data_IF_582125176668
#
_entry.id   IF_582125176668
#
_cell.length_a   1.000
_cell.length_b   1.000
_cell.length_c   1.000
_cell.angle_alpha   90.00
_cell.angle_beta   90.00
_cell.angle_gamma   90.00
#
_symmetry.space_group_name_H-M   'P 1'
#
loop_
_entity.id
_entity.type
_entity.pdbx_description
1 polymer ?
#
# COMPACT_ATOMS: atom_id res chain seq x y z
N UNK A 1 22.14 1.01 -4.16
CA UNK A 1 21.67 2.22 -2.94
C UNK A 1 21.30 2.34 -1.75
N UNK A 2 19.88 1.97 -1.12
CA UNK A 2 19.73 1.46 -0.05
C UNK A 2 20.71 0.46 0.84
N UNK A 3 21.44 0.21 -0.25
CA UNK A 3 22.60 -0.90 0.49
C UNK A 3 23.41 -0.29 1.67
N UNK A 4 23.46 1.48 1.49
CA UNK A 4 24.30 1.66 2.31
C UNK A 4 23.80 2.60 3.49
N UNK A 5 22.47 2.31 3.51
CA UNK A 5 21.58 2.69 4.76
C UNK A 5 21.36 1.18 5.95
N UNK A 6 22.18 1.41 7.06
CA UNK A 6 22.40 0.37 8.61
C UNK A 6 21.31 0.29 8.56
N UNK A 7 20.66 -0.60 9.52
CA UNK A 7 19.43 -0.78 9.92
C UNK A 7 19.45 0.04 11.25
N UNK A 8 20.17 0.39 11.43
CA UNK A 8 20.45 1.53 12.67
C UNK A 8 20.05 2.70 12.44
N UNK A 9 19.66 3.39 10.73
CA UNK A 9 19.18 4.48 10.79
C UNK A 9 18.01 4.20 10.40
N UNK A 10 17.70 3.34 9.84
CA UNK A 10 15.95 3.14 9.53
C UNK A 10 15.31 3.02 10.99
N UNK A 11 15.87 2.35 12.15
CA UNK A 11 15.50 2.14 13.20
C UNK A 11 15.34 3.64 13.89
N UNK A 12 16.35 4.73 13.76
CA UNK A 12 16.51 5.63 14.48
C UNK A 12 15.45 6.71 13.44
N UNK A 13 15.52 6.84 12.39
CA UNK A 13 14.17 7.60 11.44
C UNK A 13 12.97 6.85 11.81
N UNK A 14 12.19 6.01 12.08
CA UNK A 14 11.26 5.32 12.56
C UNK A 14 11.14 5.60 13.79
N UNK A 15 12.14 5.68 15.16
CA UNK A 15 11.97 5.81 16.28
C UNK A 15 11.80 7.85 16.13
N UNK A 16 12.06 8.49 15.51
CA UNK A 16 11.96 9.60 15.84
C UNK A 16 11.03 10.98 15.24
N UNK A 17 10.16 9.84 14.06
CA UNK A 17 9.24 9.98 13.40
C UNK A 17 7.82 9.46 14.48
N UNK A 18 7.98 8.51 15.03
CA UNK A 18 7.22 7.98 16.04
C UNK A 18 7.35 9.15 17.00
N UNK A 19 7.74 9.33 17.69
CA UNK A 19 7.94 10.16 18.51
C UNK A 19 7.05 11.62 18.34
N UNK A 20 7.18 12.34 16.62
CA UNK A 20 6.63 13.16 16.32
C UNK A 20 5.42 12.97 16.27
N UNK A 21 4.95 11.81 15.34
CA UNK A 21 3.95 11.26 15.33
C UNK A 21 2.98 11.13 16.83
N UNK A 22 3.37 11.04 17.74
CA UNK A 22 3.11 10.75 19.43
C UNK A 22 2.74 12.58 19.44
N UNK A 23 3.29 13.31 19.34
CA UNK A 23 3.08 14.47 19.64
C UNK A 23 1.96 15.30 18.92
N UNK A 24 2.14 15.02 17.12
CA UNK A 24 1.23 15.67 16.58
C UNK A 24 -0.33 14.99 16.71
N UNK A 25 -0.53 13.47 16.74
CA UNK A 25 -1.61 13.17 17.07
C UNK A 25 -2.48 13.50 18.53
N UNK A 26 -1.76 13.66 19.57
CA UNK A 26 -2.01 14.30 20.72
C UNK A 26 -2.17 15.26 20.54
N UNK A 27 -1.72 15.81 19.97
CA UNK A 27 -2.46 17.74 19.70
C UNK A 27 -3.86 17.73 18.58
N UNK A 28 -3.67 16.90 17.90
CA UNK A 28 -5.05 16.60 17.17
C UNK A 28 -6.03 15.91 17.20
N UNK A 29 -5.74 15.13 18.75
CA UNK A 29 -6.76 14.10 19.22
C UNK A 29 -7.59 15.46 20.32
N UNK A 30 -7.03 16.48 21.23
CA UNK A 30 -7.17 16.93 22.14
C UNK A 30 -8.01 18.69 20.61
N UNK A 31 -7.82 18.73 19.26
CA UNK A 31 -8.80 19.61 19.25
C UNK A 31 -9.91 18.59 18.38
N UNK A 32 -9.99 17.79 17.70
CA UNK A 32 -11.13 16.50 17.58
C UNK A 32 -11.95 15.93 18.52
N UNK A 33 -11.28 16.00 19.97
CA UNK A 33 -11.87 14.96 20.76
C UNK A 33 -13.57 14.63 20.76
N UNK A 34 -14.10 16.13 20.52
CA UNK A 34 -15.52 15.97 20.71
C UNK A 34 -16.32 15.81 19.27
N UNK A 35 -15.98 15.69 18.36
CA UNK A 35 -16.04 15.12 17.14
C UNK A 35 -16.53 13.76 16.67
N UNK A 36 -14.62 13.43 16.65
CA UNK A 36 -14.73 12.12 16.46
C UNK A 36 -13.49 11.18 16.91
N UNK A 37 -13.42 10.05 17.51
CA UNK A 37 -12.31 9.37 18.11
C UNK A 37 -10.90 9.16 16.90
N UNK A 38 -9.73 9.66 17.03
CA UNK A 38 -8.91 9.63 16.07
C UNK A 38 -8.81 7.94 16.23
N UNK A 39 -8.09 7.51 14.91
CA UNK A 39 -8.00 5.87 14.99
C UNK A 39 -9.66 4.88 14.91
N UNK A 40 -10.57 5.61 14.54
CA UNK A 40 -11.71 4.74 15.14
C UNK A 40 -11.82 3.49 14.70
N UNK A 41 -11.19 2.68 14.11
CA UNK A 41 -11.08 1.62 13.07
C UNK A 41 -10.22 0.77 14.23
N UNK A 42 -9.21 1.54 15.10
CA UNK A 42 -8.71 0.97 15.95
C UNK A 42 -9.05 0.26 17.17
N UNK A 43 -10.28 0.58 17.51
CA UNK A 43 -10.98 0.08 18.47
C UNK A 43 -11.56 -1.33 18.11
N UNK A 44 -12.06 -1.49 16.74
CA UNK A 44 -12.93 -3.11 16.53
C UNK A 44 -11.81 -3.85 16.69
N UNK A 45 -10.16 -3.05 16.30
CA UNK A 45 -9.44 -4.25 16.35
C UNK A 45 -8.85 -4.89 18.05
N UNK A 46 -8.85 -3.82 18.76
CA UNK A 46 -8.74 -3.71 20.16
C UNK A 46 -9.77 -4.66 20.69
N UNK A 47 -11.62 -4.44 20.40
CA UNK A 47 -12.53 -5.37 20.92
C UNK A 47 -12.24 -6.67 20.45
N UNK A 48 -11.69 -7.00 19.28
CA UNK A 48 -11.58 -8.41 18.70
C UNK A 48 -10.20 -9.07 19.32
N UNK A 49 -9.05 -8.20 19.36
CA UNK A 49 -8.03 -8.82 19.85
C UNK A 49 -8.13 -8.88 21.99
N UNK A 50 -8.78 -8.99 22.38
CA UNK A 50 -9.18 -8.69 23.88
C UNK A 50 -10.25 -10.06 23.84
N UNK A 51 -10.65 -9.93 22.73
CA UNK A 51 -11.82 -11.08 22.87
C UNK A 51 -11.10 -12.24 22.59
N UNK A 52 -10.16 -12.29 21.82
CA UNK A 52 -9.26 -13.63 21.09
C UNK A 52 -8.48 -14.68 22.58
N UNK A 53 -7.73 -13.14 22.91
CA UNK A 53 -7.21 -13.25 24.38
C UNK A 53 -7.29 -14.01 25.81
N UNK A 54 -8.65 -13.83 25.33
CA UNK A 54 -10.17 -14.33 26.54
C UNK A 54 -10.54 -15.86 26.09
N UNK A 55 -10.45 -16.36 24.91
CA UNK A 55 -10.53 -17.54 24.38
C UNK A 55 -11.74 -17.28 23.73
N UNK A 56 -12.41 -16.16 23.27
CA UNK A 56 -13.88 -15.90 22.39
C UNK A 56 -13.22 -15.54 21.13
N UNK A 57 -14.50 -15.62 20.36
CA UNK A 57 -14.26 -15.61 18.85
C UNK A 57 -13.96 -14.39 18.91
N UNK A 58 -13.42 -13.56 17.87
CA UNK A 58 -13.02 -12.06 18.02
C UNK A 58 -14.55 -11.23 16.75
N UNK A 59 -15.30 -12.80 16.15
CA UNK A 59 -16.20 -12.29 15.25
C UNK A 59 -17.56 -12.56 15.67
N UNK A 60 -17.46 -12.54 17.09
CA UNK A 60 -18.68 -12.38 18.15
C UNK A 60 -19.69 -11.26 17.75
N UNK A 61 -21.15 -11.00 17.57
CA UNK A 61 -21.68 -10.32 18.08
C UNK A 61 -21.66 -9.30 19.30
N UNK A 62 -21.35 -9.57 20.25
CA UNK A 62 -21.03 -9.34 21.53
C UNK A 62 -19.76 -8.48 21.34
N UNK A 63 -18.48 -8.66 20.78
CA UNK A 63 -17.14 -8.03 20.28
C UNK A 63 -17.89 -6.76 19.71
N UNK A 64 -18.59 -7.16 18.58
CA UNK A 64 -19.08 -5.85 17.84
C UNK A 64 -19.64 -4.77 18.60
N UNK A 65 -20.43 -5.29 19.73
CA UNK A 65 -20.88 -4.70 20.51
C UNK A 65 -20.31 -3.90 21.63
N UNK A 66 -18.86 -4.38 21.93
CA UNK A 66 -17.90 -3.55 22.75
C UNK A 66 -17.03 -2.87 21.60
N UNK A 67 -16.91 -2.64 20.36
CA UNK A 67 -16.58 -1.80 20.08
C UNK A 67 -17.16 -1.15 19.46
N UNK A 68 -18.68 -1.08 19.47
CA UNK A 68 -19.13 0.23 19.06
C UNK A 68 -19.87 0.98 20.39
N UNK A 69 -19.44 0.59 21.98
CA UNK A 69 -18.96 0.80 22.74
C UNK A 69 -17.78 2.26 22.88
N UNK A 70 -16.91 1.21 22.66
CA UNK A 70 -15.63 1.79 22.22
C UNK A 70 -15.42 3.38 21.52
N UNK A 71 -16.11 2.91 20.28
CA UNK A 71 -16.05 4.10 19.69
C UNK A 71 -17.39 5.19 20.03
N UNK A 72 -18.60 4.61 20.28
CA UNK A 72 -19.35 5.78 20.43
C UNK A 72 -20.08 6.21 21.81
N UNK A 73 -19.13 5.59 23.07
CA UNK A 73 -19.51 6.15 24.25
C UNK A 73 -21.11 5.32 24.53
N UNK A 74 -21.69 4.74 24.00
CA UNK A 74 -23.09 3.91 23.74
C UNK A 74 -23.00 2.53 23.11
N UNK A 75 -24.56 2.61 23.17
CA UNK A 75 -25.21 1.35 22.14
C UNK A 75 -25.17 2.38 20.32
N UNK A 76 -25.18 1.42 19.79
CA UNK A 76 -24.91 2.30 17.84
C UNK A 76 -26.66 2.27 17.70
N UNK A 77 -26.81 3.24 17.23
CA UNK A 77 -28.26 3.29 16.67
C UNK A 77 -28.41 2.83 15.32
N UNK A 78 -29.27 2.45 14.84
CA UNK A 78 -29.78 2.08 13.51
C UNK A 78 -29.44 2.20 12.37
N UNK A 79 -28.73 4.19 12.30
CA UNK A 79 -28.29 4.44 11.30
C UNK A 79 -26.84 4.94 11.20
N UNK A 80 -25.88 4.45 11.78
CA UNK A 80 -24.97 4.51 12.47
C UNK A 80 -24.04 3.54 11.79
N UNK A 81 -23.04 3.34 11.84
CA UNK A 81 -21.78 2.28 11.03
C UNK A 81 -21.77 1.38 11.93
N UNK A 82 -21.61 -0.37 11.94
CA UNK A 82 -21.14 -1.01 12.98
C UNK A 82 -19.84 -1.18 12.49
N UNK A 83 -19.10 -1.68 13.92
CA UNK A 83 -17.34 -2.00 13.61
C UNK A 83 -17.11 -3.47 14.19
N UNK A 84 -17.22 -4.17 13.00
CA UNK A 84 -17.08 -5.45 13.10
C UNK A 84 -15.84 -5.91 13.17
N UNK A 85 -15.31 -6.92 13.97
CA UNK A 85 -13.46 -7.52 13.46
C UNK A 85 -13.79 -8.02 12.42
N UNK A 86 -12.89 -7.87 10.74
CA UNK A 86 -12.89 -7.97 9.71
C UNK A 86 -12.01 -8.63 9.22
N UNK A 87 -10.68 -8.66 10.20
CA UNK A 87 -9.55 -9.32 9.45
C UNK A 87 -9.49 -10.33 10.27
N UNK A 88 -7.97 -11.14 9.65
CA UNK A 88 -7.81 -12.84 10.28
C UNK A 88 -7.27 -12.93 11.34
N UNK A 89 -7.85 -13.95 12.26
CA UNK A 89 -8.02 -13.80 14.29
C UNK A 89 -5.80 -13.92 13.94
N UNK A 90 -5.27 -14.20 13.46
CA UNK A 90 -4.15 -14.27 14.31
C UNK A 90 -3.44 -12.60 13.75
N UNK A 91 -4.14 -11.65 13.66
CA UNK A 91 -3.72 -10.20 13.71
C UNK A 91 -3.57 -10.07 15.70
N UNK A 92 -4.51 -10.85 16.09
CA UNK A 92 -4.66 -11.03 17.65
C UNK A 92 -3.23 -10.97 18.47
N UNK A 93 -2.30 -11.98 17.44
CA UNK A 93 -1.09 -12.31 18.11
C UNK A 93 -0.04 -11.11 17.83
N UNK A 94 -0.34 -9.99 16.80
CA UNK A 94 0.55 -9.68 16.82
C UNK A 94 0.14 -8.24 16.62
N UNK A 95 -0.74 -7.76 17.60
CA UNK A 95 -1.69 -6.73 18.26
C UNK A 95 -1.61 -7.39 19.38
N UNK A 96 -1.10 -7.99 20.15
CA UNK A 96 -1.26 -7.99 21.56
C UNK A 96 -0.41 -7.02 22.78
N UNK A 97 0.43 -6.11 22.02
CA UNK A 97 0.95 -5.12 22.89
C UNK A 97 0.53 -4.00 23.08
N UNK A 98 -0.81 -4.03 21.84
CA UNK A 98 -1.87 -3.02 21.83
C UNK A 98 -2.92 -3.04 23.40
N UNK A 99 -3.05 -4.48 23.51
CA UNK A 99 -4.37 -4.49 24.95
C UNK A 99 -3.54 -3.70 26.06
N UNK A 100 -2.26 -3.88 26.66
CA UNK A 100 -1.49 -2.80 27.93
C UNK A 100 -1.54 -1.67 27.42
N UNK A 101 -1.77 -0.81 26.37
CA UNK A 101 -2.31 0.99 26.23
C UNK A 101 -4.00 0.60 26.39
N UNK A 102 -4.09 2.04 27.44
CA UNK A 102 -5.73 2.24 27.84
C UNK A 102 -6.23 2.75 26.37
N UNK A 103 -7.37 2.02 26.53
CA UNK A 103 -8.02 2.41 24.99
C UNK A 103 -8.40 3.77 24.32
N UNK A 104 -8.55 4.91 25.34
CA UNK A 104 -8.37 6.35 24.75
C UNK A 104 -7.59 6.36 23.97
N UNK A 105 -5.75 5.88 24.45
CA UNK A 105 -5.18 6.47 23.66
C UNK A 105 -4.16 5.22 22.49
N UNK A 106 -5.25 4.21 22.23
CA UNK A 106 -4.59 3.08 20.90
C UNK A 106 -4.95 4.23 19.34
N UNK A 107 -5.32 4.76 19.57
CA UNK A 107 -5.89 5.24 18.14
C UNK A 107 -4.52 6.32 17.51
N UNK A 108 -4.11 6.69 18.69
CA UNK A 108 -3.09 7.76 18.93
C UNK A 108 -1.32 7.12 18.50
N UNK A 109 -1.53 6.05 19.54
CA UNK A 109 -0.39 5.31 19.67
C UNK A 109 0.19 4.41 18.10
N UNK A 110 -1.47 3.96 17.71
CA UNK A 110 -1.32 2.96 16.47
C UNK A 110 -1.41 4.11 15.08
N UNK A 111 -1.85 5.44 15.16
CA UNK A 111 -1.45 6.58 14.34
C UNK A 111 -0.03 6.80 14.39
N UNK A 112 0.09 7.17 15.24
CA UNK A 112 1.70 7.58 15.62
C UNK A 112 2.62 6.54 14.73
N UNK A 113 2.19 4.94 15.08
CA UNK A 113 3.22 4.13 14.58
C UNK A 113 3.26 3.74 12.98
N UNK A 114 1.68 4.27 12.64
CA UNK A 114 1.60 4.35 10.90
C UNK A 114 2.36 5.61 10.50
N UNK A 115 2.00 6.93 10.87
CA UNK A 115 3.11 8.41 10.62
C UNK A 115 4.09 7.90 10.86
N UNK A 116 4.94 7.16 11.61
CA UNK A 116 6.40 6.85 11.72
C UNK A 116 7.03 5.86 10.23
N UNK A 117 5.97 5.15 9.85
CA UNK A 117 6.25 3.97 8.42
C UNK A 117 6.31 5.40 7.26
N UNK A 118 5.21 5.76 7.63
CA UNK A 118 5.25 7.10 5.93
C UNK A 118 6.23 7.85 6.11
N UNK A 119 6.75 8.47 7.13
CA UNK A 119 7.57 9.70 7.01
C UNK A 119 8.93 8.90 6.87
N UNK A 120 9.37 7.90 7.62
CA UNK A 120 10.71 6.56 7.55
C UNK A 120 10.49 6.26 5.88
N UNK A 121 9.29 6.17 5.20
CA UNK A 121 9.38 5.55 3.40
C UNK A 121 10.28 6.51 2.83
N UNK A 122 9.15 7.54 3.05
CA UNK A 122 9.31 9.22 2.63
C UNK A 122 10.93 9.72 2.74
N UNK A 123 11.19 9.56 3.47
CA UNK A 123 12.54 9.92 3.44
C UNK A 123 13.69 8.98 3.23
N UNK A 124 13.52 8.07 3.29
CA UNK A 124 14.29 6.95 3.21
C UNK A 124 14.27 6.61 1.14
N UNK A 125 13.20 6.65 1.04
CA UNK A 125 13.25 6.75 -0.45
C UNK A 125 13.44 8.07 -1.25
N UNK A 126 13.10 9.38 -0.95
CA UNK A 126 13.89 10.51 -1.34
C UNK A 126 15.01 10.88 -1.33
N UNK A 127 15.84 10.43 -0.40
CA UNK A 127 17.68 10.41 -0.35
C UNK A 127 17.90 9.30 -0.77
N UNK A 128 17.04 8.28 -1.33
CA UNK A 128 17.83 7.64 -2.13
C UNK A 128 17.73 7.91 -3.32
N UNK A 129 17.21 9.05 -4.24
CA UNK A 129 17.28 9.88 -5.75
C UNK A 129 18.45 9.99 -5.55
N UNK A 130 18.59 9.78 -7.20
CA UNK A 130 20.13 10.18 -7.60
C UNK A 130 19.96 10.29 -9.19
N UNK A 131 20.50 11.65 -9.77
CA UNK A 131 21.03 12.62 -9.21
C UNK A 131 20.09 13.19 -8.13
N UNK A 132 20.80 13.93 -6.54
CA UNK A 132 19.78 14.26 -5.59
C UNK A 132 18.63 15.63 -5.96
N UNK A 133 17.51 15.58 -6.02
CA UNK A 133 17.16 17.09 -6.23
C UNK A 133 17.75 18.14 -5.73
N UNK A 134 17.19 19.15 -6.47
CA UNK A 134 17.43 20.74 -5.79
C UNK A 134 17.18 20.66 -4.26
N UNK A 135 17.47 21.23 -3.46
CA UNK A 135 16.68 21.32 -2.13
C UNK A 135 14.95 21.72 -1.93
N UNK A 136 15.11 22.87 -2.45
CA UNK A 136 13.27 23.07 -2.43
C UNK A 136 12.42 22.03 -2.98
N UNK A 137 12.80 21.36 -4.39
CA UNK A 137 12.01 20.90 -5.06
C UNK A 137 12.25 19.54 -4.21
N UNK A 138 13.13 19.25 -3.49
CA UNK A 138 13.49 18.02 -2.51
C UNK A 138 12.03 17.93 -1.74
N UNK A 139 12.30 19.61 -0.23
CA UNK A 139 11.51 19.78 0.56
C UNK A 139 9.68 19.48 0.12
N UNK A 140 9.52 20.41 -1.23
CA UNK A 140 8.22 19.71 -1.76
C UNK A 140 7.90 18.40 -1.95
N UNK A 141 8.81 17.74 -2.66
CA UNK A 141 8.57 16.07 -2.70
C UNK A 141 8.05 15.53 -0.97
N UNK A 142 9.16 15.64 0.01
CA UNK A 142 9.14 15.26 1.18
C UNK A 142 7.67 15.44 1.67
N UNK A 143 7.07 16.90 1.60
CA UNK A 143 6.01 17.75 1.83
C UNK A 143 4.47 16.96 1.29
N UNK A 144 4.72 16.91 0.13
CA UNK A 144 3.47 16.12 -0.81
C UNK A 144 3.90 14.37 -0.55
N UNK A 145 5.00 14.02 -0.23
CA UNK A 145 4.64 12.51 0.16
C UNK A 145 4.26 11.88 1.89
N UNK A 146 4.44 13.34 2.47
CA UNK A 146 3.86 13.17 4.06
C UNK A 146 2.56 13.62 4.13
N UNK A 147 2.10 14.52 3.23
CA UNK A 147 0.53 14.97 3.23
C UNK A 147 -0.15 14.12 2.14
N UNK A 148 0.20 12.97 1.75
CA UNK A 148 -0.57 12.49 0.77
C UNK A 148 -1.91 12.02 1.29
N UNK A 149 -2.80 12.54 0.81
CA UNK A 149 -4.24 12.61 1.50
C UNK A 149 -4.62 11.02 1.49
N UNK A 150 -4.88 10.08 0.85
CA UNK A 150 -4.74 8.39 1.16
C UNK A 150 -3.73 8.30 2.42
N UNK A 151 -2.81 8.16 2.55
CA UNK A 151 -2.45 8.20 4.05
C UNK A 151 -2.58 8.69 5.20
N UNK A 152 -2.58 10.25 4.72
CA UNK A 152 -3.29 10.62 6.20
C UNK A 152 -4.84 10.57 6.45
N UNK A 153 -5.52 10.13 5.89
CA UNK A 153 -7.19 9.78 6.07
C UNK A 153 -6.69 8.06 6.38
N UNK A 154 -5.62 7.01 5.98
CA UNK A 154 -5.33 5.87 6.75
C UNK A 154 -4.64 5.95 8.47
N UNK A 155 -4.10 6.73 8.32
CA UNK A 155 -3.34 7.44 9.56
C UNK A 155 -4.73 7.89 10.59
N UNK A 156 -5.20 8.54 10.22
CA UNK A 156 -6.61 9.23 11.07
C UNK A 156 -7.50 8.15 11.53
N UNK A 157 -7.90 7.77 10.60
CA UNK A 157 -8.78 6.59 10.86
C UNK A 157 -8.51 5.03 11.64
N UNK A 158 -7.02 5.13 11.69
CA UNK A 158 -6.39 3.73 12.07
C UNK A 158 -6.26 2.53 11.04
N UNK A 159 -6.06 2.22 9.80
CA UNK A 159 -6.01 1.74 9.18
C UNK A 159 -4.60 0.57 8.51
N UNK A 160 -4.73 -0.39 8.71
CA UNK A 160 -4.02 -1.16 8.26
C UNK A 160 -2.60 -0.66 6.38
N UNK A 161 -3.75 -0.09 5.74
CA UNK A 161 -2.66 0.30 4.61
C UNK A 161 -1.83 0.31 3.87
N UNK A 162 -1.05 1.27 5.10
CA UNK A 162 0.08 2.24 5.55
C UNK A 162 1.15 0.79 6.01
N UNK A 163 0.49 0.08 6.53
CA UNK A 163 1.47 -1.06 7.29
C UNK A 163 1.49 -2.05 6.23
N UNK A 164 0.58 -2.31 5.58
CA UNK A 164 0.86 -3.45 4.19
C UNK A 164 1.71 -2.93 3.50
N UNK A 165 2.14 -1.18 3.15
CA UNK A 165 2.90 -0.69 2.22
C UNK A 165 4.26 -0.93 2.83
N UNK A 166 4.61 -0.71 4.13
CA UNK A 166 5.58 -0.75 5.07
C UNK A 166 6.35 -2.25 4.90
N UNK A 167 5.32 -3.57 5.04
CA UNK A 167 5.76 -4.81 5.13
C UNK A 167 6.29 -5.17 3.10
N UNK A 168 5.48 -4.23 2.62
CA UNK A 168 5.77 -4.49 1.05
C UNK A 168 7.24 -3.76 1.01
N UNK A 169 7.49 -2.54 1.14
CA UNK A 169 9.13 -1.83 1.47
C UNK A 169 10.02 -2.97 2.14
N UNK A 170 9.62 -3.83 3.05
CA UNK A 170 10.46 -4.71 3.86
C UNK A 170 10.90 -5.82 3.22
N UNK A 171 10.04 -6.71 2.62
CA UNK A 171 9.71 -7.63 1.77
C UNK A 171 10.81 -7.27 0.70
N UNK A 172 10.57 -6.05 -0.14
CA UNK A 172 12.03 -5.42 -1.42
C UNK A 172 13.00 -5.04 -0.64
N UNK A 173 13.65 -4.89 0.34
CA UNK A 173 14.40 -4.32 1.11
C UNK A 173 14.82 -6.08 1.37
N UNK A 174 14.67 -6.45 2.19
CA UNK A 174 15.20 -7.92 2.31
C UNK A 174 15.19 -9.02 1.46
N UNK A 175 14.64 -9.49 -0.06
CA UNK A 175 15.18 -9.48 -1.06
C UNK A 175 16.28 -8.58 -1.66
N UNK A 176 16.50 -7.66 -1.89
CA UNK A 176 17.63 -6.94 -2.28
C UNK A 176 19.01 -7.08 -1.32
N UNK A 177 18.63 -7.74 -0.81
CA UNK A 177 19.76 -7.83 0.75
C UNK A 177 20.03 -9.01 0.73
N UNK A 178 19.29 -10.25 -0.32
CA UNK A 178 19.41 -11.53 -0.22
C UNK A 178 19.22 -12.47 1.30
N UNK A 179 18.19 -11.48 1.73
CA UNK A 179 17.70 -11.98 3.01
C UNK A 179 16.40 -12.84 2.82
N UNK A 180 16.58 -14.26 2.28
CA UNK A 180 15.16 -14.55 1.83
C UNK A 180 14.31 -15.36 2.76
N UNK A 181 15.33 -15.85 3.78
CA UNK A 181 14.10 -16.55 4.96
C UNK A 181 13.81 -15.76 5.59
N UNK A 182 14.25 -14.21 5.82
CA UNK A 182 13.23 -13.39 6.28
C UNK A 182 12.35 -12.51 5.49
N UNK A 183 12.02 -12.78 4.49
CA UNK A 183 11.18 -12.44 3.61
C UNK A 183 9.39 -12.89 3.61
N UNK A 184 9.45 -13.86 4.40
CA UNK A 184 8.13 -14.73 4.70
C UNK A 184 7.07 -13.88 5.81
N UNK A 185 8.24 -13.31 6.57
CA UNK A 185 7.61 -12.22 7.58
C UNK A 185 6.80 -10.98 7.34
N UNK A 186 6.94 -10.41 6.50
CA UNK A 186 6.20 -9.26 6.23
C UNK A 186 5.33 -9.50 5.06
N UNK A 187 6.00 -10.82 4.18
CA UNK A 187 4.67 -11.25 3.60
C UNK A 187 3.26 -11.49 3.88
N UNK A 188 3.70 -12.68 5.16
CA UNK A 188 2.48 -13.02 5.76
C UNK A 188 1.70 -11.72 6.74
N UNK A 189 2.49 -10.81 7.44
CA UNK A 189 1.88 -9.65 7.97
C UNK A 189 1.14 -9.14 7.05
N UNK A 190 1.50 -8.60 5.64
CA UNK A 190 0.83 -8.23 4.82
C UNK A 190 -0.67 -8.70 4.58
N UNK A 191 -0.78 -10.08 4.53
CA UNK A 191 -2.50 -10.57 4.43
C UNK A 191 -3.11 -10.01 5.50
N UNK A 192 -2.59 -9.53 6.77
CA UNK A 192 -3.69 -9.00 7.69
C UNK A 192 -4.38 -7.95 6.74
N UNK A 193 -4.82 -7.86 6.28
CA UNK A 193 -5.50 -6.58 5.61
C UNK A 193 -5.94 -6.99 3.93
N UNK A 194 -6.42 -8.25 3.61
CA UNK A 194 -6.69 -9.00 2.51
C UNK A 194 -7.29 -7.73 1.34
N UNK A 195 -7.75 -6.86 1.37
CA UNK A 195 -8.36 -5.74 0.68
C UNK A 195 -7.12 -5.05 -0.06
N UNK A 196 -5.68 -5.28 0.55
CA UNK A 196 -5.16 -4.42 -0.07
C UNK A 196 -3.70 -5.26 0.04
N UNK A 197 -3.26 -6.45 0.59
CA UNK A 197 -2.38 -6.77 0.62
C UNK A 197 -2.23 -8.46 0.17
N UNK A 198 -2.96 -8.68 -0.18
CA UNK A 198 -3.52 -10.05 -0.60
C UNK A 198 -3.21 -10.80 -1.84
N UNK A 199 -2.92 -10.00 -2.73
CA UNK A 199 -2.33 -9.97 -4.13
C UNK A 199 -0.40 -9.87 -4.18
N UNK A 200 0.00 -9.25 -3.20
CA UNK A 200 1.80 -8.90 -2.99
C UNK A 200 2.00 -10.49 -2.70
N UNK A 201 1.87 -11.20 -1.63
CA UNK A 201 2.46 -12.67 -1.27
C UNK A 201 2.14 -13.14 -2.61
N UNK A 202 1.15 -13.51 -3.41
CA UNK A 202 0.55 -14.43 -4.55
C UNK A 202 1.89 -13.77 -5.80
N UNK A 203 1.92 -12.87 -6.33
CA UNK A 203 3.01 -12.17 -7.16
C UNK A 203 4.73 -12.78 -6.72
N UNK A 204 4.86 -12.66 -5.73
CA UNK A 204 6.19 -12.90 -5.14
C UNK A 204 6.59 -13.94 -4.60
N UNK A 205 5.57 -14.60 -4.35
CA UNK A 205 5.37 -16.51 -4.49
C UNK A 205 5.59 -17.22 -5.54
N UNK A 206 4.54 -16.80 -6.86
CA UNK A 206 4.85 -16.89 -8.26
C UNK A 206 6.30 -16.72 -8.68
N UNK A 207 6.91 -15.51 -8.44
CA UNK A 207 8.41 -15.05 -8.86
C UNK A 207 9.49 -15.65 -7.93
N UNK A 208 8.86 -15.94 -6.62
CA UNK A 208 9.86 -16.55 -5.80
C UNK A 208 10.50 -18.48 -6.15
N UNK A 209 9.22 -19.07 -6.78
CA UNK A 209 9.35 -20.43 -7.30
C UNK A 209 9.87 -20.48 -8.54
N UNK A 210 9.57 -19.30 -9.63
CA UNK A 210 10.13 -19.22 -10.83
C UNK A 210 11.55 -18.92 -10.65
N UNK A 211 12.30 -18.66 -10.08
CA UNK A 211 13.80 -18.50 -9.58
C UNK A 211 14.15 -19.15 -8.54
N UNK A 212 13.47 -20.22 -7.72
CA UNK A 212 13.60 -21.66 -7.16
C UNK A 212 14.59 -20.52 -5.52
N UNK A 213 13.78 -19.78 -5.67
CA UNK A 213 13.84 -19.16 -3.72
C UNK A 213 13.37 -19.30 -2.90
N UNK A 214 13.62 -20.68 -2.71
CA UNK A 214 12.76 -21.75 -1.90
C UNK A 214 12.32 -21.11 -0.55
N UNK A 215 13.83 -20.15 0.01
CA UNK A 215 13.57 -19.55 1.57
C UNK A 215 12.56 -18.73 1.62
N UNK A 216 12.33 -18.41 0.48
CA UNK A 216 10.74 -17.33 0.40
C UNK A 216 9.83 -18.05 1.32
N UNK A 217 9.38 -19.44 0.00
CA UNK A 217 8.62 -20.06 0.46
C UNK A 217 8.14 -20.55 1.36
N UNK A 218 9.20 -21.26 1.83
CA UNK A 218 9.60 -21.57 3.63
C UNK A 218 8.85 -21.18 4.33
N UNK A 219 9.56 -19.85 4.49
CA UNK A 219 9.56 -18.83 5.48
C UNK A 219 8.21 -18.17 5.37
N UNK A 220 7.70 -18.18 4.47
CA UNK A 220 6.09 -17.99 4.10
C UNK A 220 5.10 -18.69 4.78
N UNK A 221 5.47 -19.61 4.37
CA UNK A 221 4.39 -21.23 4.69
C UNK A 221 4.95 -21.42 5.92
N UNK A 222 6.09 -21.45 6.90
CA UNK A 222 6.31 -21.07 8.24
C UNK A 222 5.36 -20.31 8.92
N UNK A 223 5.99 -19.38 8.78
CA UNK A 223 5.02 -18.05 9.68
C UNK A 223 3.65 -18.05 9.69
N UNK A 224 3.19 -18.59 8.54
CA UNK A 224 1.75 -18.63 8.46
C UNK A 224 1.10 -19.67 8.86
N UNK A 225 1.90 -20.31 9.01
CA UNK A 225 1.20 -22.47 9.42
C UNK A 225 1.56 -22.03 10.98
N UNK A 226 2.38 -21.17 11.75
CA UNK A 226 2.79 -20.79 13.05
C UNK A 226 1.30 -20.33 13.24
N UNK A 227 1.22 -18.82 12.70
CA UNK A 227 0.15 -18.00 13.05
C UNK A 227 -1.28 -18.93 12.98
N UNK A 228 -1.42 -19.23 11.96
CA UNK A 228 -2.39 -19.82 11.79
C UNK A 228 -2.69 -21.16 13.13
N UNK A 229 -1.89 -22.28 13.13
CA UNK A 229 -2.29 -23.13 14.02
C UNK A 229 -2.30 -22.52 15.31
N UNK A 230 -1.70 -21.36 15.67
CA UNK A 230 -1.93 -20.76 17.14
C UNK A 230 -3.04 -20.38 16.87
N UNK A 231 -3.87 -19.45 16.39
CA UNK A 231 -5.52 -19.06 15.97
C UNK A 231 -6.60 -19.97 16.62
N UNK A 232 -6.09 -21.43 15.78
CA UNK A 232 -7.04 -22.12 15.44
C UNK A 232 -7.01 -23.27 16.68
N UNK A 233 -5.90 -23.65 17.65
CA UNK A 233 -5.53 -23.70 19.10
C UNK A 233 -6.39 -22.87 19.69
N UNK A 234 -6.37 -21.55 19.57
CA UNK A 234 -6.83 -20.45 20.82
C UNK A 234 -8.11 -20.54 20.90
N UNK A 235 -9.44 -20.39 19.53
CA UNK A 235 -10.70 -20.15 19.44
C UNK A 235 -11.51 -20.92 18.35
N UNK A 236 -10.69 -21.88 17.44
CA UNK A 236 -11.21 -22.88 17.24
C UNK A 236 -11.20 -22.81 15.82
N UNK A 237 -12.24 -23.35 14.61
CA UNK A 237 -12.29 -22.66 12.93
C UNK A 237 -12.90 -21.46 12.78
N UNK A 238 -11.61 -20.55 12.62
CA UNK A 238 -12.47 -19.16 12.80
C UNK A 238 -12.72 -18.59 11.26
N UNK A 239 -11.92 -19.76 10.13
CA UNK A 239 -11.81 -18.97 8.57
C UNK A 239 -13.52 -19.12 8.01
N UNK A 240 -14.18 -19.96 8.70
CA UNK A 240 -15.61 -19.81 8.35
C UNK A 240 -16.47 -18.54 8.54
N UNK A 241 -16.49 -17.79 10.08
CA UNK A 241 -16.45 -16.58 10.00
C UNK A 241 -16.25 -15.29 9.65
N UNK A 242 -15.17 -15.55 9.49
CA UNK A 242 -13.95 -14.25 8.44
C UNK A 242 -14.74 -14.20 6.93
N UNK A 243 -14.57 -15.22 6.70
CA UNK A 243 -15.46 -15.76 5.25
C UNK A 243 -16.90 -14.96 5.41
N UNK A 244 -18.09 -15.39 6.37
CA UNK A 244 -19.01 -14.72 6.69
C UNK A 244 -19.01 -12.97 6.83
N UNK A 245 -18.54 -12.94 7.65
CA UNK A 245 -18.33 -11.14 7.74
C UNK A 245 -17.47 -10.23 6.92
N UNK A 246 -16.44 -10.40 5.75
CA UNK A 246 -16.33 -10.68 4.93
C UNK A 246 -17.07 -10.32 3.38
N UNK A 247 -18.22 -11.32 3.62
CA UNK A 247 -19.20 -11.13 2.49
C UNK A 247 -20.39 -10.63 2.93
N UNK A 248 -20.37 -10.35 3.93
CA UNK A 248 -21.81 -9.39 4.71
C UNK A 248 -21.23 -8.19 4.95
N UNK A 249 -20.02 -7.93 4.77
CA UNK A 249 -19.68 -6.47 5.22
C UNK A 249 -20.48 -5.36 4.30
N UNK A 250 -20.43 -5.85 2.99
CA UNK A 250 -21.11 -5.33 2.13
C UNK A 250 -22.27 -4.98 2.02
N UNK A 251 -23.08 -5.82 2.57
CA UNK A 251 -24.69 -5.98 2.77
C UNK A 251 -24.54 -5.29 4.55
N UNK A 252 -23.92 -5.19 5.39
CA UNK A 252 -23.55 -4.25 6.65
C UNK A 252 -23.73 -2.79 6.19
N UNK A 253 -23.04 -2.16 5.02
CA UNK A 253 -22.83 -0.78 5.02
C UNK A 253 -23.96 -0.38 3.92
N UNK A 254 -25.01 -0.66 3.85
CA UNK A 254 -26.05 0.14 3.32
C UNK A 254 -26.54 1.50 4.01
N UNK A 255 -25.81 1.98 3.67
CA UNK A 255 -25.63 3.80 4.22
C UNK A 255 -24.94 4.37 4.14
N UNK A 256 -23.53 3.68 4.29
CA UNK A 256 -22.25 4.29 4.43
C UNK A 256 -21.79 4.23 3.33
N UNK A 257 -21.89 4.90 2.27
CA UNK A 257 -21.30 4.27 0.68
C UNK A 257 -19.91 3.82 0.32
N UNK A 258 -20.04 2.26 0.59
CA UNK A 258 -18.62 1.85 -0.08
C UNK A 258 -18.05 2.17 -0.86
N UNK A 259 -17.25 2.23 -0.87
CA UNK A 259 -16.19 2.95 -1.93
C UNK A 259 -16.21 2.47 -2.91
N UNK A 260 -16.67 0.77 -3.12
CA UNK A 260 -16.48 -0.01 -4.72
C UNK A 260 -17.23 -1.08 -4.27
N UNK A 261 -18.13 -1.75 -5.05
CA UNK A 261 -19.12 -2.46 -5.62
C UNK A 261 -18.48 -3.13 -6.45
N UNK A 262 -18.69 -4.51 -6.88
CA UNK A 262 -18.48 -5.38 -8.01
C UNK A 262 -19.37 -5.17 -9.37
N UNK A 263 -20.53 -4.08 -9.57
CA UNK A 263 -21.11 -3.24 -9.88
C UNK A 263 -20.53 -2.11 -10.73
N UNK A 264 -19.42 -1.68 -9.98
CA UNK A 264 -18.43 -0.29 -10.26
C UNK A 264 -17.95 -0.96 -11.54
N UNK A 265 -17.32 -2.36 -11.07
CA UNK A 265 -16.32 -2.79 -12.47
C UNK A 265 -16.83 -2.46 -13.78
N UNK A 266 -18.27 -2.83 -13.83
CA UNK A 266 -19.10 -2.72 -15.31
C UNK A 266 -18.95 -1.19 -15.68
N UNK A 267 -19.23 -0.27 -15.16
CA UNK A 267 -18.85 0.99 -15.09
C UNK A 267 -17.57 1.14 -15.99
N UNK A 268 -18.01 2.61 -16.82
CA UNK A 268 -16.79 2.98 -17.95
C UNK A 268 -15.31 3.22 -17.12
N UNK A 269 -15.35 4.04 -16.02
CA UNK A 269 -14.49 3.99 -15.06
C UNK A 269 -13.59 3.07 -14.82
N UNK A 270 -14.18 1.66 -14.58
CA UNK A 270 -14.36 0.49 -14.04
C UNK A 270 -13.98 -0.39 -14.56
N UNK A 271 -14.25 -0.56 -16.07
CA UNK A 271 -13.74 -1.31 -17.23
C UNK A 271 -11.99 -0.93 -17.70
N UNK A 272 -12.07 1.02 -17.16
CA UNK A 272 -10.98 1.17 -17.85
C UNK A 272 -9.72 1.16 -16.85
N UNK A 273 -9.95 1.11 -15.05
CA UNK A 273 -9.19 0.66 -14.29
C UNK A 273 -8.89 -1.04 -14.46
N UNK A 274 -9.68 -1.73 -14.44
CA UNK A 274 -9.55 -3.52 -14.60
C UNK A 274 -9.03 -3.55 -15.95
N UNK A 275 -8.56 -3.07 -17.15
CA UNK A 275 -8.23 -3.24 -18.23
C UNK A 275 -6.72 -2.62 -18.11
N UNK A 276 -6.43 -1.47 -17.69
CA UNK A 276 -5.16 -1.11 -17.29
C UNK A 276 -4.42 -1.92 -16.14
N UNK A 277 -5.03 -2.33 -15.12
CA UNK A 277 -4.62 -3.27 -14.01
C UNK A 277 -4.36 -4.76 -14.81
N UNK A 278 -4.75 -5.42 -15.62
CA UNK A 278 -4.72 -6.61 -16.27
C UNK A 278 -3.48 -6.47 -17.43
N UNK A 279 -3.51 -5.35 -18.31
CA UNK A 279 -1.83 -5.09 -18.91
C UNK A 279 -0.55 -4.74 -18.16
N UNK A 280 -1.22 -3.99 -17.79
CA UNK A 280 0.06 -3.52 -16.39
C UNK A 280 0.57 -5.43 -15.66
N UNK A 281 -0.21 -6.17 -15.30
CA UNK A 281 0.35 -6.99 -14.80
C UNK A 281 0.49 -8.23 -15.62
N UNK A 282 -0.11 -8.64 -17.05
CA UNK A 282 0.35 -9.37 -18.02
C UNK A 282 2.03 -8.50 -18.83
N UNK A 283 2.44 -7.46 -18.99
CA UNK A 283 3.40 -7.05 -18.71
C UNK A 283 4.53 -7.13 -17.67
N UNK A 284 4.18 -6.86 -16.73
CA UNK A 284 4.69 -7.19 -15.51
C UNK A 284 5.14 -8.59 -15.32
N UNK A 285 4.41 -10.03 -15.41
CA UNK A 285 4.51 -11.05 -15.43
C UNK A 285 5.29 -11.65 -16.69
N UNK A 286 5.54 -11.54 -17.85
CA UNK A 286 6.42 -11.30 -18.80
C UNK A 286 7.44 -10.96 -18.66
N UNK A 287 7.63 -9.59 -17.81
CA UNK A 287 9.33 -9.21 -17.40
C UNK A 287 9.86 -10.32 -16.73
N UNK A 288 8.78 -10.83 -15.28
CA UNK A 288 9.16 -11.50 -14.19
C UNK A 288 9.63 -12.53 -14.69
N UNK A 289 9.28 -13.25 -16.04
CA UNK A 289 9.79 -14.67 -16.50
C UNK A 289 10.78 -14.94 -17.12
N UNK A 290 11.48 -13.83 -17.51
CA UNK A 290 12.67 -13.25 -18.31
C UNK A 290 13.26 -12.99 -17.73
N UNK A 291 13.42 -12.36 -16.44
CA UNK A 291 14.27 -11.49 -15.12
C UNK A 291 14.10 -12.27 -14.28
N UNK A 292 15.61 -12.05 -13.05
CA UNK A 292 15.50 -12.11 -11.53
C UNK A 292 14.93 -11.04 -11.05
N UNK A 293 15.12 -10.04 -11.51
CA UNK A 293 14.76 -8.57 -11.09
C UNK A 293 13.68 -8.63 -10.23
N UNK A 294 13.81 -7.71 -9.32
CA UNK A 294 12.37 -7.28 -8.58
C UNK A 294 11.03 -7.40 -9.54
N UNK A 295 10.25 -8.08 -9.46
CA UNK A 295 8.63 -8.04 -9.90
C UNK A 295 7.83 -6.54 -9.96
N UNK A 296 8.24 -5.67 -10.11
CA UNK A 296 7.15 -4.37 -9.56
C UNK A 296 6.24 -4.17 -10.53
N UNK A 297 6.34 -4.64 -11.82
CA UNK A 297 5.48 -4.18 -12.89
C UNK A 297 4.53 -5.20 -12.48
N UNK A 298 4.64 -6.24 -12.38
CA UNK A 298 3.55 -7.51 -11.71
C UNK A 298 2.77 -7.07 -10.50
N UNK A 299 3.42 -6.46 -9.42
CA UNK A 299 3.25 -5.81 -8.59
C UNK A 299 2.37 -5.13 -8.68
N UNK A 300 2.71 -3.92 -9.51
CA UNK A 300 1.81 -2.53 -9.36
C UNK A 300 0.56 -3.33 -10.18
N UNK A 301 0.73 -3.95 -11.48
CA UNK A 301 -0.65 -4.09 -11.52
C UNK A 301 -1.84 -5.45 -10.86
N UNK A 302 -1.29 -6.35 -10.11
CA UNK A 302 -1.81 -6.88 -8.95
C UNK A 302 -2.27 -6.56 -7.96
N UNK A 303 -1.62 -5.05 -7.36
CA UNK A 303 -2.20 -4.71 -6.01
C UNK A 303 -3.02 -3.51 -6.63
N UNK A 304 -3.43 -3.30 -7.88
CA UNK A 304 -4.23 -2.67 -8.39
C UNK A 304 -5.60 -3.62 -9.13
N UNK A 305 -5.51 -5.14 -9.11
CA UNK A 305 -6.60 -5.13 -9.50
C UNK A 305 -6.98 -5.70 -7.85
N UNK A 306 -6.07 -6.18 -7.07
CA UNK A 306 -6.27 -6.10 -5.21
C UNK A 306 -7.56 -5.39 -5.01
N UNK A 307 -7.33 -4.30 -5.17
CA UNK A 307 -7.47 -2.68 -4.88
C UNK A 307 -9.34 -2.88 -5.56
N UNK A 308 -9.14 -3.29 -6.84
CA UNK A 308 -10.47 -3.13 -7.51
C UNK A 308 -11.21 -4.74 -7.37
N UNK A 309 -10.81 -5.70 -6.33
CA UNK A 309 -11.99 -6.88 -6.19
C UNK A 309 -11.96 -7.03 -5.89
N UNK A 310 -11.43 -6.39 -4.22
CA UNK A 310 -11.94 -6.58 -3.18
C UNK A 310 -12.71 -5.69 -2.12
N UNK A 311 -13.91 -5.87 -1.20
CA UNK A 311 -14.44 -5.18 -0.93
C UNK A 311 -13.37 -3.83 0.21
N UNK A 312 -13.67 -2.93 0.05
CA UNK A 312 -12.92 -1.61 0.67
C UNK A 312 -13.84 -0.55 1.24
N UNK A 313 -13.49 0.31 2.13
CA UNK A 313 -14.54 1.19 1.97
C UNK A 313 -13.31 2.39 2.09
N UNK A 314 -13.92 4.04 1.66
CA UNK A 314 -13.26 5.06 1.80
C UNK A 314 -11.89 4.80 1.23
N UNK A 315 -11.17 6.12 0.64
CA UNK A 315 -10.10 6.15 -0.01
C UNK A 315 -8.81 5.73 0.74
N UNK A 316 -8.66 5.81 1.83
CA UNK A 316 -7.35 5.34 2.79
C UNK A 316 -6.63 3.78 2.31
N UNK A 317 -7.62 3.11 1.34
CA UNK A 317 -6.59 2.01 1.12
C UNK A 317 -5.99 2.03 -0.40
N UNK A 318 -6.36 3.52 -1.26
CA UNK A 318 -5.11 4.22 -2.29
C UNK A 318 -4.07 4.55 -1.59
N UNK A 319 -3.38 4.43 -0.16
CA UNK A 319 -2.33 4.30 0.42
C UNK A 319 -1.68 3.41 -0.43
N UNK A 320 -1.92 2.52 -0.68
CA UNK A 320 -0.79 1.66 -1.92
C UNK A 320 -0.28 2.15 -2.79
N UNK A 321 -1.13 3.12 -3.25
CA UNK A 321 -0.55 3.49 -4.79
C UNK A 321 0.90 4.43 -4.63
N UNK A 322 1.25 4.30 -3.09
CA UNK A 322 2.45 4.69 -2.69
C UNK A 322 3.90 3.86 -3.38
N UNK A 323 3.21 2.70 -3.26
CA UNK A 323 4.49 2.05 -4.68
C UNK A 323 4.84 2.21 -6.06
N UNK A 324 3.10 2.83 -6.39
CA UNK A 324 3.39 3.02 -8.04
C UNK A 324 4.11 4.60 -7.83
N UNK A 325 3.99 5.33 -7.32
CA UNK A 325 4.43 6.61 -7.12
C UNK A 325 6.08 6.64 -6.89
N UNK A 326 6.43 5.85 -5.94
CA UNK A 326 7.75 5.47 -5.43
C UNK A 326 8.26 4.66 -6.59
N UNK A 327 7.84 3.68 -7.46
CA UNK A 327 8.33 3.60 -8.91
C UNK A 327 8.41 4.58 -9.72
N UNK A 328 7.50 5.34 -10.03
CA UNK A 328 7.19 6.43 -11.19
C UNK A 328 8.47 7.48 -10.50
N UNK A 329 8.77 7.93 -9.77
CA UNK A 329 9.60 9.04 -8.97
C UNK A 329 11.12 8.12 -9.44
N UNK A 330 11.02 7.31 -9.04
CA UNK A 330 12.56 6.60 -9.19
C UNK A 330 13.03 6.34 -10.72
N UNK A 331 12.08 6.27 -11.73
CA UNK A 331 11.94 6.38 -12.93
C UNK A 331 12.36 7.66 -13.43
N UNK A 332 11.54 8.74 -13.01
CA UNK A 332 11.18 10.19 -13.15
C UNK A 332 12.55 11.40 -12.68
N UNK A 333 13.41 10.75 -11.91
CA UNK A 333 14.33 11.26 -10.93
C UNK A 333 15.32 11.74 -12.28
N UNK A 334 15.46 11.16 -13.53
CA UNK A 334 16.22 11.53 -14.21
C UNK A 334 15.79 12.88 -15.23
N UNK A 335 14.70 12.95 -15.49
CA UNK A 335 13.91 13.93 -16.71
C UNK A 335 13.16 15.17 -15.81
N UNK A 336 13.61 16.41 -16.63
CA UNK A 336 13.31 17.79 -16.10
C UNK A 336 11.76 17.73 -15.66
N UNK A 337 10.88 17.43 -16.22
CA UNK A 337 9.68 17.31 -15.29
C UNK A 337 9.13 16.19 -14.70
N UNK A 338 10.02 15.13 -14.14
CA UNK A 338 10.02 14.23 -13.36
C UNK A 338 9.40 13.91 -12.32
N UNK A 339 10.09 15.20 -11.14
CA UNK A 339 9.83 15.41 -9.99
C UNK A 339 8.37 16.36 -10.06
N UNK A 340 8.51 17.38 -10.94
CA UNK A 340 7.14 18.46 -10.72
C UNK A 340 5.92 17.29 -10.49
N UNK A 341 5.98 16.70 -11.88
CA UNK A 341 4.73 15.88 -12.34
C UNK A 341 4.60 14.86 -11.33
N UNK A 342 5.25 14.20 -10.64
CA UNK A 342 5.40 13.66 -9.14
C UNK A 342 4.44 14.07 -8.07
N UNK A 343 4.90 14.83 -7.77
CA UNK A 343 4.49 16.29 -6.91
C UNK A 343 2.82 16.62 -7.06
N UNK A 344 2.32 16.63 -8.25
CA UNK A 344 1.44 16.91 -9.00
C UNK A 344 0.44 15.76 -8.77
N UNK A 345 0.84 14.86 -8.73
CA UNK A 345 0.39 13.11 -8.80
C UNK A 345 -0.06 13.03 -6.92
N UNK A 346 0.97 13.26 -6.30
CA UNK A 346 1.32 13.32 -5.23
C UNK A 346 -0.11 14.35 -4.33
N UNK A 347 -0.37 15.14 -5.05
CA UNK A 347 -1.74 16.38 -4.80
C UNK A 347 -2.78 16.20 -5.41
N UNK A 348 -3.09 15.10 -6.43
CA UNK A 348 -3.85 15.56 -7.28
C UNK A 348 -5.38 14.84 -6.17
N UNK A 349 -4.99 13.95 -5.21
CA UNK A 349 -6.50 13.47 -4.65
C UNK A 349 -7.16 14.78 -3.35
N UNK A 350 -5.70 15.64 -3.10
CA UNK A 350 -6.19 17.28 -2.71
C UNK A 350 -6.47 18.40 -3.42
N UNK A 351 -6.03 18.29 -4.74
CA UNK A 351 -6.90 19.27 -5.91
C UNK A 351 -8.08 18.64 -6.31
N UNK A 352 -8.26 17.39 -6.60
CA UNK A 352 -9.70 16.94 -6.71
C UNK A 352 -10.61 17.23 -5.54
N UNK A 353 -10.31 17.41 -4.76
CA UNK A 353 -11.26 17.65 -3.11
C UNK A 353 -11.56 18.22 -3.34
N UNK A 354 -10.68 20.21 -3.30
CA UNK A 354 -11.03 21.34 -3.16
C UNK A 354 -12.03 21.67 -4.38
N UNK A 355 -11.67 20.83 -5.77
CA UNK A 355 -12.31 21.14 -6.84
C UNK A 355 -13.62 21.25 -6.69
N UNK A 356 -13.94 20.01 -5.80
CA UNK A 356 -15.71 19.37 -5.71
C UNK A 356 -15.92 20.25 -4.67
N UNK A 357 -15.11 20.84 -3.40
CA UNK A 357 -15.75 21.51 -2.38
C UNK A 357 -16.09 23.39 -3.00
N UNK A 358 -15.71 23.29 -3.75
CA UNK A 358 -15.76 24.81 -4.66
C UNK A 358 -16.86 24.46 -5.40
N UNK A 359 -17.46 23.80 -5.97
CA UNK A 359 -18.48 23.52 -6.81
C UNK A 359 -19.52 23.09 -6.30
N UNK A 360 -19.38 23.03 -4.83
CA UNK A 360 -20.76 22.75 -4.11
C UNK A 360 -21.65 21.37 -4.40
N UNK A 361 -20.26 20.16 -4.84
CA UNK A 361 -20.45 19.20 -4.97
C UNK A 361 -20.60 18.46 -3.83
N UNK A 362 -21.59 16.83 -4.12
CA UNK A 362 -21.83 15.92 -2.99
C UNK A 362 -20.34 15.05 -2.30
N UNK A 363 -19.80 15.38 -1.71
CA UNK A 363 -18.41 14.85 -0.99
C UNK A 363 -18.37 13.23 -1.26
N UNK A 364 -19.33 12.64 -1.30
CA UNK A 364 -19.76 11.21 -1.44
C UNK A 364 -19.22 11.27 -2.90
N UNK A 365 -19.65 11.67 -3.79
CA UNK A 365 -19.49 11.52 -4.97
C UNK A 365 -17.97 12.31 -5.39
N UNK A 366 -17.29 12.69 -5.04
CA UNK A 366 -15.57 12.74 -5.07
C UNK A 366 -14.96 12.04 -4.78
N UNK A 367 -15.32 11.79 -3.97
CA UNK A 367 -14.26 10.77 -3.07
C UNK A 367 -14.46 9.13 -4.09
N UNK A 368 -15.64 8.63 -4.46
CA UNK A 368 -15.82 7.87 -5.55
C UNK A 368 -15.18 7.99 -6.59
N UNK A 369 -15.24 9.33 -7.64
CA UNK A 369 -14.48 9.70 -8.25
C UNK A 369 -12.91 9.71 -8.01
N UNK A 370 -12.44 9.83 -7.06
CA UNK A 370 -11.04 9.70 -6.59
C UNK A 370 -10.66 8.20 -7.17
N UNK A 371 -11.22 7.61 -6.35
CA UNK A 371 -11.59 6.04 -6.36
C UNK A 371 -11.25 5.51 -7.79
N UNK A 372 -12.32 5.83 -8.62
CA UNK A 372 -12.36 5.80 -9.92
C UNK A 372 -11.39 5.64 -10.75
N UNK A 373 -10.84 7.18 -10.58
CA UNK A 373 -10.08 7.55 -11.60
C UNK A 373 -8.70 7.65 -11.60
N UNK A 374 -8.59 7.75 -9.62
CA UNK A 374 -7.12 8.32 -9.16
C UNK A 374 -6.12 6.67 -9.76
N UNK A 375 -6.46 5.57 -9.56
CA UNK A 375 -5.89 4.74 -10.03
C UNK A 375 -5.51 4.00 -11.44
N UNK A 376 -6.46 4.41 -12.44
CA UNK A 376 -6.49 4.67 -13.77
C UNK A 376 -5.08 5.80 -14.50
N UNK A 377 -5.25 6.45 -13.60
CA UNK A 377 -4.51 7.91 -14.36
C UNK A 377 -2.92 7.43 -13.96
N UNK A 378 -2.57 6.59 -13.02
CA UNK A 378 -1.00 6.55 -12.23
C UNK A 378 -1.01 4.90 -13.36
N UNK A 379 -1.57 4.56 -13.71
CA UNK A 379 -2.08 2.86 -14.55
C UNK A 379 -1.37 3.50 -16.09
N UNK A 380 -1.96 4.68 -16.65
CA UNK A 380 -2.10 4.94 -17.96
C UNK A 380 -0.85 6.03 -17.64
N UNK A 381 -0.43 6.94 -17.08
CA UNK A 381 0.83 7.39 -16.63
C UNK A 381 2.27 6.05 -16.70
N UNK A 382 1.87 5.59 -16.09
CA UNK A 382 3.25 4.27 -16.01
C UNK A 382 2.89 3.15 -17.62
N UNK A 383 2.00 2.92 -18.05
CA UNK A 383 2.03 2.57 -19.45
C UNK A 383 2.66 3.50 -20.66
N UNK A 384 2.04 4.65 -20.79
CA UNK A 384 2.73 6.10 -21.17
C UNK A 384 4.26 5.88 -21.27
N UNK A 385 5.31 5.55 -20.25
CA UNK A 385 6.20 5.61 -19.63
C UNK A 385 7.17 4.49 -20.17
N UNK A 386 6.65 3.24 -20.13
CA UNK A 386 7.23 2.12 -19.89
C UNK A 386 6.92 2.63 -21.91
N UNK A 387 5.89 2.79 -22.72
CA UNK A 387 6.18 2.85 -24.32
C UNK A 387 7.13 4.23 -24.33
N UNK A 388 7.50 5.26 -23.79
CA UNK A 388 8.23 6.18 -24.13
C UNK A 388 10.01 5.32 -23.58
N UNK A 389 10.23 4.25 -22.44
CA UNK A 389 11.22 3.68 -22.65
C UNK A 389 11.63 2.75 -23.77
N UNK A 390 10.90 2.14 -24.49
CA UNK A 390 11.20 0.86 -25.55
C UNK A 390 11.52 2.04 -26.49
N UNK A 391 10.54 2.74 -27.06
CA UNK A 391 10.65 4.16 -28.68
C UNK A 391 12.49 4.45 -28.01
N UNK A 392 12.98 5.22 -26.76
CA UNK A 392 14.32 5.44 -26.41
C UNK A 392 15.12 4.54 -26.88
N UNK A 393 14.79 3.12 -26.35
CA UNK A 393 15.83 2.08 -26.41
C UNK A 393 15.98 1.82 -28.09
N UNK A 394 14.86 1.56 -28.31
CA UNK A 394 14.83 1.30 -29.81
C UNK A 394 15.34 2.09 -31.11
N UNK A 395 15.48 3.35 -31.11
CA UNK A 395 16.73 4.33 -31.56
C UNK A 395 17.68 4.46 -30.80
N UNK A 396 17.78 4.18 -29.68
CA UNK A 396 19.64 3.83 -29.76
C UNK A 396 20.01 2.59 -30.23
N UNK A 397 19.41 1.41 -30.30
CA UNK A 397 19.66 0.58 -30.74
C UNK A 397 20.11 0.76 -32.47
N UNK A 398 19.43 1.50 -32.89
CA UNK A 398 19.23 1.62 -34.45
C UNK A 398 20.58 2.27 -34.53
N UNK A 399 20.94 3.27 -34.03
CA UNK A 399 21.88 4.48 -34.01
C UNK A 399 22.94 3.68 -33.82
N UNK A 400 23.21 3.00 -32.80
CA UNK A 400 24.77 1.99 -32.74
C UNK A 400 24.73 1.07 -33.57
N UNK A 401 23.64 0.79 -34.42
CA UNK A 401 23.57 -0.70 -36.06
C UNK A 401 24.37 0.25 -36.98
N UNK A 402 23.56 1.67 -37.64
CA UNK A 402 23.89 2.70 -38.24
C UNK A 402 25.58 2.67 -38.05
N UNK A 403 26.11 3.09 -36.80
CA UNK A 403 27.62 3.29 -36.83
C UNK A 403 28.26 2.53 -36.73
N UNK A 404 28.16 1.32 -36.68
CA UNK A 404 28.68 -0.11 -36.90
C UNK A 404 28.80 -0.54 -38.63
N UNK A 405 27.79 -0.25 -39.38
CA UNK A 405 27.89 -0.47 -40.58
C UNK A 405 29.11 0.59 -41.54
N UNK A 406 28.84 1.99 -40.97
CA UNK A 406 30.00 3.14 -40.99
C UNK A 406 31.09 2.63 -41.13
N UNK A 407 31.30 2.10 -39.65
CA UNK A 407 32.75 1.88 -39.49
C UNK A 407 33.71 0.62 -39.91
N UNK A 408 32.23 -0.25 -40.65
CA UNK A 408 32.73 -1.56 -41.57
C UNK A 408 33.32 -0.99 -42.80
N UNK A 409 32.45 -0.43 -43.63
CA UNK A 409 32.45 0.14 -44.81
C UNK A 409 33.93 0.97 -45.14
N UNK A 410 34.48 2.22 -44.12
CA UNK A 410 35.77 2.58 -43.60
C UNK A 410 36.78 1.89 -44.04
N UNK A 411 36.66 0.68 -43.58
CA UNK A 411 38.29 0.08 -43.68
C UNK A 411 38.10 -0.83 -44.95
N UNK A 412 36.96 -1.14 -46.33
CA UNK A 412 37.41 -1.94 -46.95
C UNK A 412 38.38 -0.98 -48.15
N UNK A 413 38.86 -0.07 -47.72
CA UNK A 413 39.35 0.79 -48.93
C UNK A 413 40.75 1.32 -49.01
N UNK A 414 41.59 0.43 -48.20
CA UNK A 414 43.09 0.64 -48.29
C UNK A 414 44.04 -0.79 -48.62
N UNK A 415 43.69 -1.63 -49.55
CA UNK A 415 44.28 -2.70 -49.29
C UNK A 415 44.08 -3.48 -51.14
N UNK A 416 44.74 -2.02 -51.84
CA UNK A 416 44.71 -2.36 -53.05
C UNK A 416 46.02 -1.63 -54.07
N UNK A 417 46.50 -1.31 -52.70
CA UNK A 417 48.28 -1.54 -53.94
C UNK A 417 49.05 -2.37 -52.66
N UNK A 418 49.79 -3.43 -52.92
CA UNK A 418 51.27 -3.86 -52.83
C UNK A 418 51.10 -5.06 -53.30
#
# INVERSE_FOLDING_TARGET
MFVQWKLAHFALLFGTSFVIGLALLTMLQARIANYWPLGVDAYSHLAGVRAFWQGESPYAEAVTHEAEQLVYGRARHADEAPFPFTYPAYLALILLPITWIPASQVGIVWGAAMWAILATLILVWSLGLTPRPKPILWGLLVLSGILFRPALVSIINGQYALFVVGCTFLAWLLITRKADAWVGIPLVLATIKPSVGMFLPIVLLIWALRWRRWKILASFILVLGVLMAATIFQIGWWLPDLAYHTLTYSALRQGIGLAWSAEQIATIPGAIWLTLSLVVLIIGLLQMWRAESFPWLALIGALNLNLLLTPHSVEYDLTLLLIVLFWLGRQWQRTRWGLPLLILLFWAPWLSSLIVSMTGGLIELWWRGVWMFYPSILLCVTLIWLAWLRKKSSVAARAAALDAVSTQSGNVQVTADL
#
